data_IF_163196960328
#
_entry.id   IF_163196960328
#
_cell.length_a   1.000
_cell.length_b   1.000
_cell.length_c   1.000
_cell.angle_alpha   90.00
_cell.angle_beta   90.00
_cell.angle_gamma   90.00
#
_symmetry.space_group_name_H-M   'P 1'
#
loop_
_entity.id
_entity.type
_entity.pdbx_description
1 polymer ?
2 non-polymer ?
3 non-polymer ?
4 non-polymer ?
5 water ?
#
# COMPACT_ATOMS: atom_id res chain seq x y z
N UNK A 9 -9.20 15.62 -5.32
CA UNK A 9 -7.88 14.99 -5.04
C UNK A 9 -7.68 13.71 -5.89
N UNK A 10 -7.10 13.87 -7.08
CA UNK A 10 -7.03 12.79 -8.09
C UNK A 10 -6.05 11.65 -7.76
N UNK A 11 -6.36 10.47 -8.28
CA UNK A 11 -5.56 9.27 -8.05
C UNK A 11 -5.12 8.70 -9.40
N UNK A 12 -3.83 8.48 -9.54
CA UNK A 12 -3.26 8.04 -10.80
C UNK A 12 -2.59 6.70 -10.61
N UNK A 13 -2.97 5.73 -11.45
CA UNK A 13 -2.42 4.39 -11.40
C UNK A 13 -1.22 4.31 -12.32
N UNK A 14 -0.03 4.13 -11.75
CA UNK A 14 1.19 4.13 -12.55
C UNK A 14 1.55 2.75 -13.00
N UNK A 15 1.68 1.80 -12.08
CA UNK A 15 1.86 0.40 -12.45
C UNK A 15 0.67 -0.37 -11.93
N UNK A 16 0.34 -1.46 -12.61
CA UNK A 16 -0.72 -2.33 -12.17
C UNK A 16 -0.54 -3.60 -12.96
N UNK A 17 -0.49 -4.73 -12.26
CA UNK A 17 -0.12 -5.98 -12.93
C UNK A 17 -0.16 -7.16 -12.00
N UNK A 18 -0.19 -8.35 -12.61
CA UNK A 18 -0.31 -9.62 -11.90
C UNK A 18 0.88 -10.48 -12.37
N UNK A 19 1.83 -10.72 -11.47
CA UNK A 19 3.05 -11.42 -11.80
C UNK A 19 3.48 -12.19 -10.58
N UNK A 20 4.47 -13.09 -10.73
CA UNK A 20 5.16 -13.62 -9.54
C UNK A 20 5.88 -12.47 -8.77
N UNK A 21 6.08 -12.63 -7.46
CA UNK A 21 6.75 -11.60 -6.66
C UNK A 21 8.27 -11.38 -6.90
N UNK A 22 8.71 -10.12 -6.81
CA UNK A 22 10.15 -9.80 -6.80
C UNK A 22 10.70 -10.32 -5.49
N UNK A 23 12.02 -10.24 -5.30
CA UNK A 23 12.57 -10.78 -4.08
C UNK A 23 12.20 -9.94 -2.85
N UNK A 24 11.99 -8.64 -3.05
CA UNK A 24 11.55 -7.81 -1.94
C UNK A 24 10.12 -8.16 -1.51
N UNK A 25 9.23 -8.45 -2.46
CA UNK A 25 7.87 -8.78 -2.10
C UNK A 25 7.75 -10.19 -1.56
N UNK A 26 8.61 -11.10 -2.01
CA UNK A 26 8.72 -12.37 -1.32
C UNK A 26 8.95 -12.19 0.20
N UNK A 27 9.87 -11.30 0.58
CA UNK A 27 10.12 -11.03 1.99
C UNK A 27 8.95 -10.27 2.66
N UNK A 28 8.46 -9.21 2.03
CA UNK A 28 7.43 -8.35 2.62
C UNK A 28 6.08 -9.04 2.77
N UNK A 29 5.74 -9.90 1.82
CA UNK A 29 4.41 -10.51 1.77
C UNK A 29 4.45 -12.00 2.11
N UNK A 30 5.60 -12.49 2.55
CA UNK A 30 5.83 -13.91 2.75
C UNK A 30 5.24 -14.77 1.64
N UNK A 31 5.53 -14.39 0.40
CA UNK A 31 5.06 -15.12 -0.79
C UNK A 31 6.18 -15.95 -1.42
N UNK A 32 5.80 -17.06 -2.07
CA UNK A 32 6.73 -17.88 -2.86
C UNK A 32 6.84 -17.45 -4.33
N UNK A 33 7.79 -18.11 -5.01
CA UNK A 33 7.91 -18.07 -6.45
C UNK A 33 6.62 -18.28 -7.24
N UNK A 34 5.83 -19.25 -6.82
CA UNK A 34 4.68 -19.67 -7.60
C UNK A 34 3.37 -19.14 -7.02
N UNK A 35 3.43 -17.93 -6.48
CA UNK A 35 2.25 -17.26 -5.98
C UNK A 35 2.02 -16.08 -6.91
N UNK A 36 0.79 -15.90 -7.36
CA UNK A 36 0.47 -14.79 -8.23
C UNK A 36 0.07 -13.60 -7.36
N UNK A 37 0.77 -12.49 -7.54
CA UNK A 37 0.61 -11.34 -6.67
C UNK A 37 0.17 -10.16 -7.53
N UNK A 38 -0.83 -9.42 -7.06
CA UNK A 38 -1.26 -8.22 -7.75
C UNK A 38 -0.35 -7.13 -7.22
N UNK A 39 0.18 -6.29 -8.11
CA UNK A 39 0.90 -5.09 -7.68
C UNK A 39 0.20 -3.85 -8.19
N UNK A 40 -0.10 -2.90 -7.31
CA UNK A 40 -0.69 -1.63 -7.77
C UNK A 40 0.13 -0.47 -7.21
N UNK A 41 0.64 0.37 -8.10
CA UNK A 41 1.38 1.53 -7.66
C UNK A 41 0.67 2.80 -8.11
N UNK A 42 0.30 3.63 -7.14
CA UNK A 42 -0.49 4.84 -7.41
C UNK A 42 0.14 6.05 -6.78
N UNK A 43 -0.19 7.21 -7.32
CA UNK A 43 0.18 8.46 -6.68
C UNK A 43 -1.08 9.23 -6.43
N UNK A 44 -1.08 10.08 -5.40
CA UNK A 44 -2.23 10.91 -5.08
C UNK A 44 -1.88 12.36 -5.32
N UNK A 45 -2.76 13.08 -6.00
CA UNK A 45 -2.52 14.48 -6.32
C UNK A 45 -3.47 15.32 -5.47
N UNK A 46 -2.91 15.92 -4.43
CA UNK A 46 -3.69 16.74 -3.51
C UNK A 46 -3.49 18.18 -3.94
N UNK A 47 -4.44 18.64 -4.74
CA UNK A 47 -4.17 19.71 -5.68
C UNK A 47 -3.29 20.84 -5.16
N UNK A 48 -2.33 21.20 -6.00
CA UNK A 48 -2.22 20.55 -7.30
C UNK A 48 -0.96 19.70 -7.45
N UNK A 49 -0.65 18.91 -6.43
CA UNK A 49 0.63 18.24 -6.39
C UNK A 49 0.50 16.77 -6.13
N UNK A 50 1.41 16.00 -6.72
CA UNK A 50 1.54 14.57 -6.43
C UNK A 50 2.43 14.41 -5.20
N UNK A 51 1.84 13.89 -4.12
CA UNK A 51 2.53 13.95 -2.85
C UNK A 51 2.61 12.66 -2.06
N UNK A 52 1.76 11.69 -2.39
CA UNK A 52 1.81 10.38 -1.76
C UNK A 52 2.01 9.30 -2.81
N UNK A 53 2.83 8.31 -2.50
CA UNK A 53 2.95 7.18 -3.42
C UNK A 53 2.48 5.93 -2.70
N UNK A 54 1.42 5.32 -3.21
CA UNK A 54 0.80 4.17 -2.56
C UNK A 54 1.12 2.88 -3.31
N UNK A 55 1.82 1.97 -2.66
CA UNK A 55 2.10 0.66 -3.27
C UNK A 55 1.34 -0.47 -2.57
N UNK A 56 0.42 -1.10 -3.28
CA UNK A 56 -0.26 -2.25 -2.69
C UNK A 56 0.20 -3.54 -3.37
N UNK A 57 0.21 -4.62 -2.59
CA UNK A 57 0.57 -5.96 -3.05
C UNK A 57 -0.28 -6.98 -2.28
N UNK A 58 -1.05 -7.82 -2.98
CA UNK A 58 -1.82 -8.86 -2.33
C UNK A 58 -2.03 -10.06 -3.23
N UNK A 59 -2.33 -11.21 -2.63
CA UNK A 59 -2.37 -12.47 -3.38
C UNK A 59 -3.63 -12.56 -4.23
N UNK A 60 -3.42 -12.96 -5.47
CA UNK A 60 -4.53 -13.18 -6.35
C UNK A 60 -5.38 -14.35 -5.85
N UNK A 61 -4.77 -15.27 -5.13
CA UNK A 61 -5.51 -16.46 -4.69
C UNK A 61 -6.68 -16.09 -3.80
N UNK A 62 -6.55 -14.97 -3.11
CA UNK A 62 -7.62 -14.47 -2.27
C UNK A 62 -8.52 -13.39 -2.90
N UNK A 63 -7.98 -12.70 -3.91
CA UNK A 63 -8.67 -11.63 -4.66
C UNK A 63 -8.49 -11.82 -6.18
N UNK A 64 -9.22 -12.78 -6.74
CA UNK A 64 -8.91 -13.23 -8.09
C UNK A 64 -9.17 -12.20 -9.18
N UNK A 65 -9.93 -11.17 -8.87
CA UNK A 65 -10.43 -10.30 -9.91
C UNK A 65 -10.12 -8.89 -9.51
N UNK A 66 -9.61 -8.12 -10.45
CA UNK A 66 -9.29 -6.74 -10.16
C UNK A 66 -9.27 -5.95 -11.46
N UNK A 67 -9.48 -4.64 -11.35
CA UNK A 67 -9.42 -3.79 -12.52
C UNK A 67 -8.72 -2.45 -12.26
N UNK A 68 -8.27 -1.80 -13.33
CA UNK A 68 -7.75 -0.43 -13.20
C UNK A 68 -8.76 0.57 -12.59
N UNK A 69 -10.06 0.29 -12.73
CA UNK A 69 -11.08 1.21 -12.26
C UNK A 69 -11.26 1.11 -10.75
N UNK A 70 -11.04 -0.09 -10.21
CA UNK A 70 -11.10 -0.29 -8.78
C UNK A 70 -9.93 0.39 -8.04
N UNK A 71 -8.78 0.47 -8.72
CA UNK A 71 -7.60 1.13 -8.18
C UNK A 71 -7.70 2.64 -8.21
N UNK A 72 -8.46 3.17 -9.16
CA UNK A 72 -8.66 4.60 -9.22
C UNK A 72 -9.71 5.02 -8.20
N UNK A 73 -10.34 4.02 -7.59
CA UNK A 73 -11.33 4.26 -6.56
C UNK A 73 -10.77 3.81 -5.20
N UNK A 74 -11.30 2.77 -4.59
CA UNK A 74 -10.69 2.33 -3.34
C UNK A 74 -10.38 0.87 -3.36
N UNK A 75 -9.12 0.53 -3.13
CA UNK A 75 -8.74 -0.86 -3.01
C UNK A 75 -9.18 -1.40 -1.65
N UNK A 76 -9.17 -0.54 -0.64
CA UNK A 76 -9.60 -0.95 0.68
C UNK A 76 -11.07 -1.39 0.65
N UNK A 77 -11.94 -0.53 0.13
CA UNK A 77 -13.36 -0.85 0.06
C UNK A 77 -13.61 -2.10 -0.76
N UNK A 78 -12.84 -2.27 -1.83
CA UNK A 78 -13.03 -3.44 -2.66
C UNK A 78 -12.69 -4.71 -1.93
N UNK A 79 -11.53 -4.68 -1.30
CA UNK A 79 -11.04 -5.81 -0.52
C UNK A 79 -11.92 -6.17 0.67
N UNK A 80 -12.33 -5.17 1.44
CA UNK A 80 -13.28 -5.40 2.51
C UNK A 80 -14.59 -5.99 1.97
N UNK A 81 -14.96 -5.57 0.77
CA UNK A 81 -16.22 -6.03 0.20
C UNK A 81 -16.19 -7.51 -0.10
N UNK A 82 -15.02 -8.00 -0.53
CA UNK A 82 -14.86 -9.38 -1.00
C UNK A 82 -14.55 -10.30 0.15
N UNK A 83 -13.70 -9.86 1.08
CA UNK A 83 -13.33 -10.71 2.20
C UNK A 83 -13.03 -10.04 3.52
N UNK A 84 -13.81 -9.01 3.84
CA UNK A 84 -13.61 -8.26 5.06
C UNK A 84 -13.84 -9.05 6.33
N UNK A 85 -14.61 -10.12 6.24
CA UNK A 85 -14.99 -10.89 7.44
C UNK A 85 -13.85 -11.88 7.79
N UNK A 86 -12.93 -12.09 6.85
CA UNK A 86 -11.83 -13.03 7.03
C UNK A 86 -10.59 -12.28 7.48
N UNK A 87 -10.62 -10.96 7.34
CA UNK A 87 -9.48 -10.15 7.76
C UNK A 87 -9.47 -9.96 9.27
N UNK A 88 -8.34 -10.28 9.88
CA UNK A 88 -8.29 -10.35 11.33
C UNK A 88 -7.64 -9.14 11.99
N UNK A 89 -6.37 -8.94 11.70
CA UNK A 89 -5.65 -7.81 12.26
C UNK A 89 -4.69 -7.29 11.24
N UNK A 90 -4.29 -6.04 11.42
CA UNK A 90 -3.21 -5.44 10.63
C UNK A 90 -2.12 -4.94 11.57
N UNK A 91 -0.91 -4.90 11.05
CA UNK A 91 0.17 -4.36 11.80
C UNK A 91 0.82 -3.24 10.98
N UNK A 92 1.00 -2.09 11.62
CA UNK A 92 1.49 -0.87 10.98
C UNK A 92 2.90 -0.52 11.49
N UNK A 93 3.79 -0.11 10.60
CA UNK A 93 5.08 0.35 11.02
C UNK A 93 5.37 1.64 10.25
N UNK A 94 5.56 2.73 10.99
CA UNK A 94 5.77 4.06 10.41
C UNK A 94 7.19 4.54 10.71
N UNK A 95 7.97 4.74 9.66
CA UNK A 95 9.33 5.27 9.81
C UNK A 95 9.57 6.38 8.79
N UNK A 96 10.76 6.98 8.85
CA UNK A 96 11.16 7.97 7.84
C UNK A 96 12.32 7.42 7.03
N UNK A 97 12.26 7.64 5.72
CA UNK A 97 13.25 7.12 4.80
C UNK A 97 13.71 8.18 3.82
N UNK A 98 14.96 8.06 3.35
CA UNK A 98 15.40 8.88 2.23
C UNK A 98 14.49 8.64 1.04
N UNK A 99 14.31 9.67 0.22
CA UNK A 99 13.61 9.50 -1.05
C UNK A 99 14.40 8.61 -2.00
N UNK A 100 13.68 7.88 -2.84
CA UNK A 100 14.30 6.98 -3.81
C UNK A 100 14.11 7.54 -5.21
N UNK A 101 14.68 6.89 -6.22
CA UNK A 101 14.48 7.36 -7.59
C UNK A 101 13.00 7.27 -8.00
N UNK A 102 12.34 6.19 -7.61
CA UNK A 102 10.93 6.04 -7.93
C UNK A 102 10.08 7.19 -7.38
N UNK A 103 10.40 7.61 -6.16
CA UNK A 103 9.78 8.78 -5.52
C UNK A 103 9.94 10.10 -6.32
N UNK A 104 11.09 10.30 -6.95
CA UNK A 104 11.32 11.57 -7.59
C UNK A 104 10.74 11.64 -9.00
N UNK A 105 10.62 10.48 -9.64
CA UNK A 105 9.99 10.42 -10.95
C UNK A 105 8.51 10.72 -10.82
N UNK A 106 7.88 10.14 -9.80
CA UNK A 106 6.44 10.14 -9.73
C UNK A 106 5.82 11.24 -8.86
N UNK A 107 6.57 11.79 -7.91
CA UNK A 107 5.99 12.84 -7.05
C UNK A 107 6.68 14.18 -7.21
N UNK A 108 5.95 15.25 -6.90
CA UNK A 108 6.54 16.58 -6.89
C UNK A 108 7.26 16.78 -5.55
N UNK A 109 8.55 16.49 -5.50
CA UNK A 109 9.27 16.51 -4.23
C UNK A 109 9.97 17.81 -3.87
N UNK A 110 9.77 18.85 -4.67
CA UNK A 110 10.35 20.17 -4.37
C UNK A 110 11.80 20.04 -3.89
N UNK A 111 12.10 20.72 -2.78
CA UNK A 111 13.37 20.57 -2.09
C UNK A 111 13.21 19.66 -0.89
N UNK A 112 12.59 18.50 -1.10
CA UNK A 112 12.44 17.51 -0.05
C UNK A 112 13.41 16.32 -0.21
N UNK A 113 13.98 15.87 0.90
CA UNK A 113 14.98 14.80 0.87
C UNK A 113 14.48 13.50 1.50
N UNK A 114 13.47 13.60 2.37
CA UNK A 114 12.91 12.42 3.07
C UNK A 114 11.41 12.26 2.90
N UNK A 115 10.92 11.09 3.34
CA UNK A 115 9.53 10.71 3.23
C UNK A 115 9.10 10.11 4.56
N UNK A 116 7.80 10.20 4.86
CA UNK A 116 7.24 9.40 5.92
C UNK A 116 6.64 8.14 5.25
N UNK A 117 7.12 6.97 5.68
CA UNK A 117 6.70 5.71 5.07
C UNK A 117 5.87 4.86 6.01
N UNK A 118 4.59 4.71 5.68
CA UNK A 118 3.69 3.85 6.44
C UNK A 118 3.57 2.48 5.79
N UNK A 119 3.97 1.46 6.54
CA UNK A 119 3.85 0.08 6.08
C UNK A 119 2.82 -0.66 6.89
N UNK A 120 2.02 -1.45 6.20
CA UNK A 120 0.88 -2.08 6.81
C UNK A 120 0.75 -3.51 6.30
N UNK A 121 0.70 -4.46 7.22
CA UNK A 121 0.61 -5.87 6.90
C UNK A 121 -0.72 -6.42 7.38
N UNK A 122 -1.55 -6.92 6.47
CA UNK A 122 -2.90 -7.36 6.81
C UNK A 122 -2.97 -8.89 6.80
N UNK A 123 -3.48 -9.46 7.89
CA UNK A 123 -3.51 -10.92 8.08
C UNK A 123 -4.97 -11.44 8.08
N UNK A 124 -5.15 -12.71 7.78
CA UNK A 124 -6.50 -13.28 7.74
C UNK A 124 -6.83 -14.04 9.03
N UNK A 125 -8.10 -14.41 9.17
CA UNK A 125 -8.53 -15.16 10.32
C UNK A 125 -7.73 -16.46 10.45
N UNK A 126 -7.30 -17.01 9.32
CA UNK A 126 -6.58 -18.29 9.34
C UNK A 126 -5.09 -18.12 9.68
N UNK A 127 -4.63 -16.87 9.73
CA UNK A 127 -3.31 -16.54 10.27
C UNK A 127 -2.29 -16.09 9.24
N UNK A 128 -2.65 -16.18 7.97
CA UNK A 128 -1.72 -15.87 6.89
C UNK A 128 -1.63 -14.38 6.54
N UNK A 129 -0.42 -13.94 6.22
CA UNK A 129 -0.16 -12.60 5.76
C UNK A 129 -0.73 -12.57 4.37
N UNK A 130 -1.69 -11.69 4.12
CA UNK A 130 -2.40 -11.70 2.86
C UNK A 130 -2.14 -10.46 2.01
N UNK A 131 -1.85 -9.33 2.65
CA UNK A 131 -1.63 -8.06 1.94
C UNK A 131 -0.49 -7.21 2.50
N UNK A 132 0.19 -6.46 1.64
CA UNK A 132 1.21 -5.56 2.11
C UNK A 132 1.09 -4.21 1.41
N UNK A 133 1.05 -3.13 2.20
CA UNK A 133 0.91 -1.78 1.68
C UNK A 133 2.06 -0.91 2.15
N UNK A 134 2.56 -0.09 1.25
CA UNK A 134 3.67 0.82 1.54
C UNK A 134 3.27 2.19 1.03
N UNK A 135 3.00 3.10 1.96
CA UNK A 135 2.44 4.40 1.62
C UNK A 135 3.45 5.48 1.94
N UNK A 136 3.96 6.12 0.91
CA UNK A 136 5.08 7.06 1.07
C UNK A 136 4.61 8.51 0.95
N UNK A 137 4.74 9.27 2.04
CA UNK A 137 4.32 10.67 2.06
C UNK A 137 5.48 11.63 2.07
N UNK A 138 5.33 12.71 1.32
CA UNK A 138 6.13 13.90 1.52
C UNK A 138 5.89 14.45 2.94
N UNK A 139 6.94 14.96 3.57
CA UNK A 139 6.88 15.25 5.00
C UNK A 139 5.72 16.14 5.41
N UNK A 140 5.51 17.23 4.68
CA UNK A 140 4.43 18.16 5.02
C UNK A 140 3.02 17.58 4.84
N UNK A 141 2.90 16.40 4.24
CA UNK A 141 1.59 15.86 3.88
C UNK A 141 1.30 14.58 4.66
N UNK A 142 1.85 14.50 5.85
CA UNK A 142 1.66 13.33 6.66
C UNK A 142 1.02 13.73 7.96
N UNK A 143 -0.09 13.09 8.30
CA UNK A 143 -0.70 13.27 9.60
C UNK A 143 -1.38 11.98 9.99
N UNK A 144 -0.99 11.42 11.13
CA UNK A 144 -1.56 10.17 11.58
C UNK A 144 -2.17 10.34 12.95
N UNK A 145 -3.46 10.04 13.05
CA UNK A 145 -4.19 10.12 14.30
C UNK A 145 -4.61 8.74 14.78
N UNK A 146 -4.70 8.56 16.09
CA UNK A 146 -5.21 7.32 16.64
C UNK A 146 -5.48 7.38 18.14
N UNK A 147 -6.01 6.26 18.61
CA UNK A 147 -6.01 5.91 20.02
C UNK A 147 -5.37 4.52 19.94
N UNK A 148 -4.92 3.94 21.05
CA UNK A 148 -4.90 4.54 22.37
C UNK A 148 -6.23 4.47 23.13
N UNK A 149 -6.25 3.57 24.10
CA UNK A 149 -7.27 3.51 25.15
C UNK A 149 -6.54 2.88 26.33
N UNK A 150 -6.74 3.44 27.51
CA UNK A 150 -5.87 3.16 28.65
C UNK A 150 -6.63 2.51 29.81
N UNK A 151 -5.96 2.30 30.94
CA UNK A 151 -6.61 1.70 32.11
C UNK A 151 -6.60 0.19 32.05
N UNK A 152 -7.25 -0.44 33.02
CA UNK A 152 -7.20 -1.90 33.19
C UNK A 152 -7.68 -2.65 31.94
X LIG B 1 14.88 16.87 5.21
X LIG C 1 -7.39 2.76 -1.03
X LIG C 1 -6.51 1.83 -0.34
X LIG C 1 -8.77 2.61 -0.60
X LIG C 1 -7.07 4.14 -0.75
X LIG C 1 -7.26 2.44 -2.44
X LIG D 1 -1.83 -18.52 -7.50
X LIG D 1 -1.07 -17.65 -6.59
X LIG D 1 -2.87 -19.20 -6.72
X LIG D 1 -2.47 -17.74 -8.57
X LIG D 1 -0.90 -19.49 -8.10
X LIG E 1 5.73 -8.65 -7.19
X LIG E 1 6.98 -8.03 -6.99
X LIG E 1 5.12 -8.22 -8.52
X LIG E 1 6.11 -8.26 -9.52
X LIG E 1 3.93 -9.12 -8.88
X LIG E 1 2.85 -8.40 -9.47
X LIG F 1 1.94 -15.31 6.45
X LIG F 1 2.60 -15.93 7.53
X LIG F 1 1.65 -16.34 5.36
X LIG F 1 2.11 -17.56 5.86
X LIG F 1 2.39 -16.01 4.04
X LIG F 1 1.79 -14.99 3.24
X LIG G 1 6.51 -8.11 9.37
X LIG G 1 5.48 -8.18 10.34
X LIG G 1 6.25 -9.17 8.29
X LIG G 1 5.64 -10.30 8.90
X LIG G 1 7.49 -9.59 7.47
X LIG G 1 8.56 -8.66 7.57
#
# INVERSE_FOLDING_TARGET
SNATLGKETKTTVHKFGLEPPSELIQKQLRANLDDDIWEVIRSRKIDGEHVILDKDYFFRKHVPHLTKEICENSIYEYIEGELGLSISYAQKEIVAEPCTDEDRELLDLRGYDHMVVVRNYVFLEDTSLFQYTESRHRLDKFRFVDFARRGK
NA NA
SO4 S O1 O2 O3 O4
SO4 S O1 O2 O3 O4
GOL C1 O1 C2 O2 C3 O3
GOL C1 O1 C2 O2 C3 O3
GOL C1 O1 C2 O2 C3 O3
#
